data_IF_753822060690
#
_entry.id   IF_753822060690
#
_cell.length_a   1.000
_cell.length_b   1.000
_cell.length_c   1.000
_cell.angle_alpha   90.00
_cell.angle_beta   90.00
_cell.angle_gamma   90.00
#
_symmetry.space_group_name_H-M   'P 1'
#
loop_
_entity.id
_entity.type
_entity.pdbx_description
1 polymer ?
#
# COMPACT_ATOMS: atom_id res chain seq x y z
N UNK A 1 -8.56 -0.94 -4.29
CA UNK A 1 -9.81 -0.30 -4.88
C UNK A 1 -9.58 1.14 -5.76
N UNK A 2 -8.57 1.70 -5.65
CA UNK A 2 -7.67 3.21 -6.64
C UNK A 2 -7.68 2.55 -7.92
N UNK A 3 -5.66 2.76 -7.67
CA UNK A 3 -5.44 2.80 -9.15
C UNK A 3 -4.04 1.86 -8.59
N UNK A 4 -3.13 1.93 -9.94
CA UNK A 4 -2.27 0.87 -9.90
C UNK A 4 -1.72 0.92 -11.02
N UNK A 5 -0.01 0.85 -11.08
CA UNK A 5 0.73 0.94 -12.85
C UNK A 5 1.07 2.50 -12.88
N UNK A 6 0.89 3.07 -12.03
CA UNK A 6 1.40 4.93 -12.42
C UNK A 6 0.46 5.92 -12.07
N UNK A 7 0.38 6.59 -12.01
CA UNK A 7 -0.43 8.15 -11.55
C UNK A 7 -1.97 8.30 -12.33
N UNK A 8 -2.71 8.81 -11.54
CA UNK A 8 -4.33 8.78 -12.49
C UNK A 8 -3.75 9.34 -13.94
N UNK A 9 -4.52 8.96 -14.87
CA UNK A 9 -3.91 9.10 -16.10
C UNK A 9 -2.89 8.25 -17.22
N UNK A 10 -2.15 7.54 -16.59
CA UNK A 10 -1.42 6.69 -16.59
C UNK A 10 -1.25 5.03 -16.29
N UNK A 11 -1.64 4.86 -15.26
CA UNK A 11 -2.28 3.74 -14.65
C UNK A 11 -3.56 2.98 -14.57
N UNK A 12 -3.82 2.31 -14.17
CA UNK A 12 -5.31 1.94 -14.36
C UNK A 12 -6.18 1.68 -12.74
N UNK A 13 -7.18 1.03 -13.19
CA UNK A 13 -8.05 1.41 -11.78
C UNK A 13 -8.11 -0.25 -11.49
N UNK A 14 -7.74 -0.59 -10.05
CA UNK A 14 -7.36 -1.93 -10.00
C UNK A 14 -8.78 -2.49 -10.10
N UNK A 15 -8.51 -3.77 -10.88
CA UNK A 15 -9.42 -4.67 -10.84
C UNK A 15 -10.16 -4.84 -9.91
N UNK A 16 -11.71 -5.64 -10.10
CA UNK A 16 -12.44 -5.94 -8.81
C UNK A 16 -12.57 -7.17 -8.46
N UNK A 17 -12.10 -7.84 -9.94
CA UNK A 17 -11.86 -9.44 -9.11
C UNK A 17 -10.74 -9.06 -8.69
N UNK A 18 -9.56 -8.85 -8.44
CA UNK A 18 -8.31 -8.98 -8.07
C UNK A 18 -8.69 -8.20 -5.90
N UNK A 19 -9.50 -7.47 -5.89
CA UNK A 19 -9.73 -7.02 -4.75
C UNK A 19 -10.78 -7.52 -3.96
N UNK A 20 -12.11 -8.24 -5.04
CA UNK A 20 -12.58 -9.31 -4.06
C UNK A 20 -12.11 -10.22 -3.76
N UNK A 21 -10.55 -11.07 -4.57
CA UNK A 21 -9.59 -12.35 -3.96
C UNK A 21 -9.13 -12.09 -3.04
N UNK A 22 -8.55 -10.59 -3.10
CA UNK A 22 -7.98 -10.18 -1.45
C UNK A 22 -8.42 -10.26 -0.22
N UNK A 23 -10.02 -9.54 -0.46
CA UNK A 23 -11.31 -9.84 0.63
C UNK A 23 -11.40 -11.00 1.26
N UNK A 24 -12.01 -12.10 0.06
CA UNK A 24 -12.21 -13.11 0.71
C UNK A 24 -10.92 -13.87 1.10
N UNK A 25 -9.63 -13.61 0.43
CA UNK A 25 -8.86 -14.61 0.96
C UNK A 25 -8.52 -13.94 2.70
N UNK A 26 -8.52 -12.75 3.18
CA UNK A 26 -8.65 -12.10 4.30
C UNK A 26 -9.32 -12.80 5.63
N UNK A 27 -11.05 -12.82 4.62
CA UNK A 27 -12.11 -13.49 5.51
C UNK A 27 -11.54 -14.73 5.49
N UNK A 28 -11.40 -15.80 4.96
CA UNK A 28 -10.95 -16.97 4.74
C UNK A 28 -9.86 -17.10 5.81
N UNK A 29 -9.15 -16.06 6.26
CA UNK A 29 -7.47 -16.40 6.85
C UNK A 29 -6.62 -17.19 6.48
N UNK A 30 -6.63 -17.05 4.76
CA UNK A 30 -5.81 -17.49 3.80
C UNK A 30 -4.15 -16.65 3.87
N UNK A 31 -4.66 -15.55 4.55
CA UNK A 31 -3.29 -14.26 4.59
C UNK A 31 -2.78 -14.83 5.78
N UNK A 32 -2.94 -15.31 6.63
CA UNK A 32 -2.45 -15.93 8.23
C UNK A 32 -1.25 -16.68 7.90
N UNK A 33 -1.07 -16.91 6.71
CA UNK A 33 -0.11 -18.26 6.45
C UNK A 33 0.44 -17.97 5.62
N UNK A 34 0.86 -16.54 4.98
CA UNK A 34 1.45 -16.41 3.73
C UNK A 34 2.73 -15.51 4.69
N UNK A 35 3.89 -15.52 3.38
CA UNK A 35 4.54 -14.70 3.37
C UNK A 35 4.73 -13.14 3.37
N UNK A 36 5.29 -12.26 4.41
CA UNK A 36 4.83 -10.64 3.85
C UNK A 36 6.59 -10.15 4.06
N UNK A 37 6.16 -9.32 3.05
CA UNK A 37 7.23 -8.34 3.21
C UNK A 37 6.84 -6.70 3.91
N UNK A 38 7.73 -6.07 4.40
CA UNK A 38 7.41 -4.81 4.51
C UNK A 38 7.50 -3.33 3.79
N UNK A 39 6.61 -2.92 3.34
CA UNK A 39 6.75 -1.41 2.48
C UNK A 39 7.53 -0.15 3.22
N UNK A 40 8.76 0.09 2.50
CA UNK A 40 9.82 0.64 3.26
C UNK A 40 8.93 2.28 3.98
N UNK A 41 8.05 2.47 3.57
CA UNK A 41 7.64 3.93 3.69
C UNK A 41 6.51 4.13 4.30
N UNK A 42 5.29 3.45 3.86
CA UNK A 42 4.29 3.34 5.20
C UNK A 42 4.77 2.03 6.31
N UNK A 43 5.36 1.26 5.96
CA UNK A 43 5.77 0.11 7.08
C UNK A 43 4.39 -0.77 7.10
N UNK A 44 3.81 -0.93 6.07
CA UNK A 44 2.83 -1.69 5.89
C UNK A 44 3.60 -3.21 5.20
N UNK A 45 2.69 -4.17 6.09
CA UNK A 45 3.18 -6.18 5.57
C UNK A 45 2.36 -5.98 4.34
N UNK A 46 2.84 -6.44 3.55
CA UNK A 46 2.56 -6.49 2.47
C UNK A 46 2.60 -8.27 1.82
N UNK A 47 1.33 -8.74 1.71
CA UNK A 47 1.60 -10.55 1.41
C UNK A 47 2.43 -10.56 0.31
N UNK A 48 3.36 -11.52 -0.04
CA UNK A 48 3.99 -11.71 -1.03
C UNK A 48 2.98 -12.59 -1.80
N UNK A 49 2.21 -12.92 -1.11
CA UNK A 49 1.34 -14.21 -2.27
C UNK A 49 -0.25 -14.34 -2.19
N UNK A 50 -0.96 -14.19 -3.12
CA UNK A 50 -2.70 -14.44 -2.62
C UNK A 50 -3.39 -15.52 -3.70
N UNK A 51 -3.73 -15.88 -3.76
CA UNK A 51 -4.15 -17.10 -5.14
C UNK A 51 -5.36 -16.13 -5.71
N UNK A 52 -5.56 -16.25 -6.77
CA UNK A 52 -6.40 -15.46 -7.77
C UNK A 52 -6.13 -13.77 -8.22
N UNK A 53 -4.59 -13.69 -7.32
CA UNK A 53 -4.06 -12.05 -7.66
C UNK A 53 -3.03 -12.54 -7.75
N UNK A 54 -2.49 -11.77 -9.19
CA UNK A 54 -1.27 -11.79 -9.74
C UNK A 54 -0.34 -11.37 -8.55
N UNK A 55 0.81 -11.46 -8.58
CA UNK A 55 1.95 -11.21 -7.30
C UNK A 55 2.71 -9.48 -7.34
N UNK A 56 2.97 -9.42 -8.90
CA UNK A 56 3.13 -8.13 -9.54
C UNK A 56 2.11 -7.06 -9.04
N UNK A 57 1.07 -7.70 -8.31
CA UNK A 57 -0.08 -6.73 -8.08
C UNK A 57 0.00 -6.34 -6.42
N UNK A 58 0.41 -6.74 -5.79
CA UNK A 58 0.17 -6.87 -4.29
C UNK A 58 1.13 -6.29 -4.21
N UNK A 59 2.38 -5.82 -4.55
CA UNK A 59 3.42 -4.61 -4.38
C UNK A 59 3.09 -3.76 -5.54
N UNK A 60 2.69 -2.50 -5.30
CA UNK A 60 2.45 -1.30 -6.29
C UNK A 60 3.42 -0.74 -7.30
N UNK A 61 4.91 -0.66 -6.35
CA UNK A 61 6.06 -0.41 -7.00
C UNK A 61 6.34 -1.62 -8.12
N UNK A 62 5.74 -2.52 -8.42
CA UNK A 62 6.12 -3.50 -9.15
C UNK A 62 5.03 -3.66 -10.58
N UNK A 63 4.09 -2.64 -10.45
CA UNK A 63 2.68 -2.68 -11.36
C UNK A 63 3.36 -0.94 -12.13
N UNK A 64 4.07 -0.19 -11.76
CA UNK A 64 4.89 0.65 -12.26
C UNK A 64 5.94 0.18 -13.44
N UNK A 65 5.86 1.36 -14.67
CA UNK A 65 7.13 1.21 -15.43
C UNK A 65 8.04 1.74 -14.88
N UNK A 66 8.05 2.98 -14.55
CA UNK A 66 9.16 3.69 -13.95
C UNK A 66 9.54 3.57 -12.77
N UNK A 67 10.21 2.75 -11.84
CA UNK A 67 9.89 2.76 -10.53
C UNK A 67 10.33 3.93 -9.72
N UNK A 68 11.48 4.95 -10.17
CA UNK A 68 12.04 5.97 -9.81
C UNK A 68 10.87 6.93 -9.60
N UNK A 69 9.92 6.90 -10.98
CA UNK A 69 8.65 7.79 -10.65
C UNK A 69 7.39 7.28 -9.36
N UNK A 70 7.59 6.03 -9.32
CA UNK A 70 6.97 5.99 -8.33
C UNK A 70 7.61 6.02 -6.56
N UNK A 71 8.87 5.65 -6.46
CA UNK A 71 9.83 6.36 -5.43
C UNK A 71 9.25 7.60 -5.00
N UNK A 72 9.12 8.64 -6.23
CA UNK A 72 8.62 10.15 -6.25
C UNK A 72 7.25 10.34 -5.57
N UNK A 73 6.50 9.75 -6.29
CA UNK A 73 5.64 9.68 -5.73
C UNK A 73 4.76 8.91 -4.55
N UNK A 74 5.31 8.13 -3.78
CA UNK A 74 5.16 7.20 -2.51
C UNK A 74 5.76 8.01 -1.67
N UNK A 75 6.82 8.97 -1.60
CA UNK A 75 7.52 10.16 -1.26
C UNK A 75 6.73 10.93 -0.66
N UNK A 76 6.09 11.42 -1.95
CA UNK A 76 5.21 12.41 -2.00
C UNK A 76 3.48 12.46 -1.06
N UNK A 77 3.14 11.29 -1.24
CA UNK A 77 2.07 10.31 -0.65
C UNK A 77 2.20 10.78 0.86
N UNK A 78 3.10 10.50 1.30
CA UNK A 78 3.53 10.31 2.76
C UNK A 78 3.88 11.61 3.32
N UNK A 79 4.68 12.57 2.54
CA UNK A 79 4.73 14.06 2.95
C UNK A 79 3.28 14.11 3.51
N UNK A 80 2.27 13.86 2.68
CA UNK A 80 0.69 14.65 2.82
C UNK A 80 0.18 13.97 3.88
N UNK A 81 0.63 12.43 3.99
CA UNK A 81 0.29 12.21 5.10
C UNK A 81 0.41 12.46 6.63
N UNK A 82 1.90 13.07 7.11
CA UNK A 82 2.99 13.60 7.70
C UNK A 82 2.05 15.24 8.03
N UNK A 83 2.04 15.99 6.65
CA UNK A 83 1.53 16.88 6.95
C UNK A 83 -0.35 16.97 7.60
N UNK A 84 -0.76 16.41 7.28
CA UNK A 84 -2.50 16.43 7.35
C UNK A 84 -2.02 15.58 8.91
N UNK A 85 -1.27 14.79 8.98
CA UNK A 85 -1.76 14.39 10.66
C UNK A 85 -0.84 15.47 11.67
N UNK A 86 -0.33 16.35 11.33
CA UNK A 86 -0.07 17.41 12.21
C UNK A 86 -1.15 18.12 13.04
N UNK A 87 -2.33 18.50 12.50
CA UNK A 87 -3.10 18.77 12.81
C UNK A 87 -4.31 17.85 14.27
N UNK A 88 -3.72 16.99 14.13
CA UNK A 88 -4.28 15.73 15.02
C UNK A 88 -2.95 15.47 16.26
N UNK A 89 -1.79 15.31 15.68
CA UNK A 89 -0.54 15.16 17.06
C UNK A 89 -0.53 15.43 18.58
N UNK A 90 -1.48 16.21 18.62
CA UNK A 90 -1.15 16.33 19.89
C UNK A 90 -2.65 15.29 20.57
N UNK A 91 -3.44 15.08 20.02
CA UNK A 91 -4.26 14.37 19.98
C UNK A 91 -3.83 12.45 20.33
N UNK A 92 -3.08 12.02 20.10
CA UNK A 92 -2.74 11.21 20.13
C UNK A 92 -1.71 10.25 20.74
N UNK A 93 -1.45 9.53 20.93
CA UNK A 93 -0.63 8.46 21.43
C UNK A 93 0.59 8.46 21.29
N UNK A 94 2.25 8.48 21.55
CA UNK A 94 3.14 8.09 21.08
C UNK A 94 3.59 6.44 20.04
N UNK A 95 2.43 6.05 20.30
CA UNK A 95 2.74 4.65 19.55
C UNK A 95 1.63 5.15 17.96
N UNK A 96 1.18 5.58 17.93
CA UNK A 96 0.40 6.34 16.84
C UNK A 96 0.79 7.09 16.11
N UNK A 97 2.06 7.99 16.54
CA UNK A 97 2.80 9.45 16.06
C UNK A 97 4.12 8.54 15.17
N UNK A 98 4.18 7.54 15.78
CA UNK A 98 5.23 6.60 15.30
C UNK A 98 5.16 5.12 14.70
N UNK A 99 3.96 5.26 13.96
CA UNK A 99 3.33 4.37 13.02
C UNK A 99 3.05 5.21 12.15
N UNK A 100 3.53 6.36 11.88
CA UNK A 100 3.32 7.18 10.18
C UNK A 100 4.43 6.67 9.64
N UNK A 101 4.25 7.08 7.91
CA UNK A 101 5.35 6.84 7.09
C UNK A 101 6.69 7.32 7.19
N UNK A 102 7.72 7.08 6.88
CA UNK A 102 9.24 7.03 6.96
C UNK A 102 9.42 7.76 5.53
N UNK A 103 9.88 9.25 5.99
CA UNK A 103 10.18 9.88 5.05
C UNK A 103 11.49 10.63 5.97
#
# INVERSE_FOLDING_TARGET
TGWTGGPYGIGERMSIKYTRALLHAALNGNLNDVQYETDPVFGLAIPKTCKDVPAEILNPRNTWEDKEAYDKQVQKLATLFKDNFKKYEDQNSEKVKQAGPKI
#
